data_IF_047888016520
#
_entry.id   IF_047888016520
#
_cell.length_a   1.000
_cell.length_b   1.000
_cell.length_c   1.000
_cell.angle_alpha   90.00
_cell.angle_beta   90.00
_cell.angle_gamma   90.00
#
_symmetry.space_group_name_H-M   'P 1'
#
loop_
_entity.id
_entity.type
_entity.pdbx_description
1 polymer ?
#
# COMPACT_ATOMS: atom_id res chain seq x y z
N UNK A 1 13.99 -1.52 24.80
CA UNK A 1 13.37 -0.99 23.90
C UNK A 1 14.68 -0.52 22.74
N UNK A 2 15.65 0.15 23.08
CA UNK A 2 17.15 0.63 21.96
C UNK A 2 17.61 -0.54 21.18
N UNK A 3 17.51 -1.48 22.52
CA UNK A 3 18.12 -3.01 21.86
C UNK A 3 17.35 -3.66 20.91
N UNK A 4 16.21 -3.25 20.78
CA UNK A 4 15.14 -4.35 20.01
C UNK A 4 15.16 -2.94 18.80
N UNK A 5 15.17 -1.74 18.40
CA UNK A 5 15.34 -1.27 17.47
C UNK A 5 16.93 -1.06 16.48
N UNK A 6 18.13 -1.41 17.32
CA UNK A 6 19.18 -1.74 17.02
C UNK A 6 19.39 -2.83 16.13
N UNK A 7 18.45 -4.13 16.96
CA UNK A 7 18.95 -5.53 16.16
C UNK A 7 17.86 -5.78 14.88
N UNK A 8 17.20 -5.00 14.22
CA UNK A 8 16.29 -5.49 12.76
C UNK A 8 17.71 -5.40 12.17
N UNK A 9 17.54 -7.10 11.35
CA UNK A 9 18.51 -6.55 9.88
C UNK A 9 18.52 -5.76 8.96
N UNK A 10 19.01 -4.97 8.75
CA UNK A 10 19.14 -4.26 7.35
C UNK A 10 18.32 -3.25 7.11
N UNK A 11 18.31 -1.63 8.15
CA UNK A 11 17.33 -0.98 8.04
C UNK A 11 17.31 -0.14 6.95
N UNK A 12 17.48 -0.29 5.84
CA UNK A 12 18.16 0.77 4.69
C UNK A 12 17.45 2.53 4.61
N UNK A 13 16.30 1.85 4.79
CA UNK A 13 15.61 3.45 5.18
C UNK A 13 15.20 4.38 6.63
N UNK A 14 16.70 4.07 7.05
CA UNK A 14 16.96 4.62 8.95
C UNK A 14 18.18 4.96 8.92
N UNK A 15 18.45 6.29 9.79
CA UNK A 15 19.87 6.36 9.72
C UNK A 15 20.40 5.74 10.68
N UNK A 16 21.78 6.01 11.18
CA UNK A 16 22.39 5.25 12.37
C UNK A 16 21.72 5.29 13.69
N UNK A 17 21.26 6.93 13.86
CA UNK A 17 20.54 6.58 15.57
C UNK A 17 18.87 6.69 15.13
N UNK A 18 18.55 5.55 14.03
CA UNK A 18 17.56 4.96 13.86
C UNK A 18 16.54 6.21 13.81
N UNK A 19 16.49 7.27 13.44
CA UNK A 19 15.69 8.00 12.13
C UNK A 19 15.03 7.53 11.28
N UNK A 20 13.58 7.40 10.83
CA UNK A 20 13.34 7.30 9.31
C UNK A 20 13.85 8.81 8.52
N UNK A 21 14.72 8.04 7.50
CA UNK A 21 14.68 9.37 6.53
C UNK A 21 13.97 8.98 5.21
N UNK A 22 13.60 7.99 4.91
CA UNK A 22 12.83 7.60 3.67
C UNK A 22 11.51 7.21 4.35
N UNK A 23 10.58 7.74 3.80
CA UNK A 23 8.90 7.90 4.02
C UNK A 23 8.25 7.60 3.45
N UNK A 24 6.99 7.05 3.70
CA UNK A 24 6.25 6.58 2.57
C UNK A 24 4.87 6.64 3.41
N UNK A 25 4.15 6.34 2.03
CA UNK A 25 2.03 6.14 2.89
C UNK A 25 1.92 5.82 4.31
N UNK A 26 2.36 4.32 4.18
CA UNK A 26 2.35 3.42 5.35
C UNK A 26 3.10 4.04 6.35
N UNK A 27 4.51 4.63 6.81
CA UNK A 27 5.36 4.70 7.50
C UNK A 27 4.90 6.17 8.22
N UNK A 28 3.82 7.14 7.56
CA UNK A 28 3.47 8.81 8.01
C UNK A 28 2.08 8.28 8.15
N UNK A 29 1.16 7.85 7.05
CA UNK A 29 -0.21 7.05 7.92
C UNK A 29 -0.17 6.55 9.57
N UNK A 30 0.85 5.87 9.90
CA UNK A 30 0.92 5.05 11.02
C UNK A 30 1.64 6.29 12.12
N UNK A 31 2.56 7.24 11.87
CA UNK A 31 2.57 8.47 12.78
C UNK A 31 1.64 9.25 13.18
N UNK A 32 0.65 9.55 11.97
CA UNK A 32 -0.42 10.27 11.67
C UNK A 32 -1.36 9.59 12.84
N UNK A 33 -1.67 8.22 12.97
CA UNK A 33 -2.82 7.56 13.83
C UNK A 33 -2.20 7.66 14.96
N UNK A 34 -1.13 6.84 15.23
CA UNK A 34 -0.45 7.07 16.55
C UNK A 34 0.92 7.13 16.67
N UNK A 35 1.59 7.92 17.46
CA UNK A 35 3.04 7.44 17.43
C UNK A 35 3.74 6.14 17.87
N UNK A 36 3.02 5.50 18.97
CA UNK A 36 2.62 4.21 19.68
C UNK A 36 2.77 2.67 18.52
N UNK A 37 1.65 3.71 18.19
CA UNK A 37 1.54 2.15 16.46
C UNK A 37 2.61 2.23 15.33
N UNK A 38 3.34 3.55 15.81
CA UNK A 38 4.80 4.00 14.92
C UNK A 38 5.33 2.94 15.27
N UNK A 39 5.92 3.30 16.38
CA UNK A 39 6.66 2.73 16.91
C UNK A 39 6.83 0.80 16.74
N UNK A 40 5.42 0.54 17.06
CA UNK A 40 5.61 -1.22 16.84
C UNK A 40 5.89 -1.83 15.28
N UNK A 41 4.77 -1.02 14.27
CA UNK A 41 5.06 -1.50 13.31
C UNK A 41 5.74 -1.05 12.20
N UNK A 42 6.61 -0.09 12.60
CA UNK A 42 7.24 0.45 11.58
C UNK A 42 9.20 0.53 12.02
N UNK A 43 9.34 1.13 13.39
CA UNK A 43 10.72 1.31 14.32
C UNK A 43 10.60 -0.24 14.41
N UNK A 44 9.83 -0.84 15.01
CA UNK A 44 10.40 -2.49 15.47
C UNK A 44 9.67 -3.19 14.64
N UNK A 45 9.17 -3.17 13.71
CA UNK A 45 8.59 -3.82 12.83
C UNK A 45 7.59 -5.18 12.97
N UNK A 46 7.14 -4.75 14.16
CA UNK A 46 6.10 -5.96 14.95
C UNK A 46 5.14 -6.21 13.85
N UNK A 47 4.45 -7.76 13.59
CA UNK A 47 3.81 -7.50 12.39
C UNK A 47 2.78 -9.02 13.24
N UNK A 48 1.40 -9.20 13.26
CA UNK A 48 0.78 -10.34 13.31
C UNK A 48 1.05 -11.92 12.73
N UNK A 49 1.65 -12.57 13.17
CA UNK A 49 2.08 -14.13 13.14
C UNK A 49 1.01 -14.72 11.60
N UNK A 50 -0.24 -14.18 11.64
CA UNK A 50 -1.21 -14.36 10.99
C UNK A 50 -1.27 -13.23 9.83
N UNK A 51 -1.32 -13.68 8.42
CA UNK A 51 -1.34 -12.39 7.49
C UNK A 51 -3.17 -12.20 7.16
N UNK A 52 -2.90 -11.28 7.23
CA UNK A 52 -4.84 -10.90 7.04
C UNK A 52 -5.79 -11.64 5.78
N UNK A 53 -6.17 -12.24 5.46
CA UNK A 53 -6.67 -12.47 4.39
C UNK A 53 -7.40 -11.25 3.08
N UNK A 54 -7.58 -10.00 3.45
CA UNK A 54 -7.73 -9.21 3.03
C UNK A 54 -6.29 -8.63 1.94
N UNK A 55 -5.46 -8.79 2.90
CA UNK A 55 -3.78 -8.33 2.75
C UNK A 55 -3.33 -9.33 1.27
N UNK A 56 -3.75 -10.14 1.60
CA UNK A 56 -3.62 -11.60 0.83
C UNK A 56 -3.97 -11.51 -0.81
N UNK A 57 -5.21 -11.96 -0.59
CA UNK A 57 -6.46 -10.99 -1.37
C UNK A 57 -5.71 -9.95 -2.26
N UNK A 58 -5.69 -8.61 -1.15
CA UNK A 58 -5.15 -7.67 -2.15
C UNK A 58 -4.11 -8.11 -3.22
N UNK A 59 -2.68 -8.17 -2.25
CA UNK A 59 -1.44 -8.42 -2.96
C UNK A 59 -1.57 -9.54 -4.59
N UNK A 60 -2.73 -10.58 -4.39
CA UNK A 60 -2.52 -11.19 -5.40
C UNK A 60 -3.35 -10.80 -6.41
N UNK A 61 -4.37 -9.73 -6.45
CA UNK A 61 -5.11 -9.36 -7.34
C UNK A 61 -4.32 -8.33 -8.04
N UNK A 62 -3.39 -7.29 -7.26
CA UNK A 62 -2.44 -6.25 -7.87
C UNK A 62 -1.61 -7.00 -9.15
N UNK A 63 -0.95 -8.16 -8.47
CA UNK A 63 -0.05 -8.84 -9.17
C UNK A 63 -0.76 -9.66 -10.54
N UNK A 64 -1.46 -9.93 -10.40
CA UNK A 64 -2.45 -10.50 -11.65
C UNK A 64 -2.83 -9.34 -12.44
N UNK A 65 -3.20 -8.25 -12.14
CA UNK A 65 -3.49 -6.76 -12.99
C UNK A 65 -2.66 -6.31 -13.07
N UNK A 66 -1.12 -6.49 -12.63
CA UNK A 66 0.34 -5.90 -13.37
C UNK A 66 0.71 -6.11 -14.02
N UNK A 67 0.04 -8.15 -14.35
CA UNK A 67 0.59 -8.11 -15.67
C UNK A 67 -0.13 -8.09 -16.51
N UNK A 68 -1.56 -8.26 -16.70
CA UNK A 68 -2.34 -7.79 -17.53
C UNK A 68 -2.05 -6.27 -18.33
N UNK A 69 -1.54 -5.15 -17.29
CA UNK A 69 -1.02 -3.76 -17.74
C UNK A 69 0.10 -4.15 -19.16
N UNK A 70 1.07 -5.07 -18.27
CA UNK A 70 2.42 -4.79 -19.03
C UNK A 70 1.78 -5.62 -20.73
N UNK A 71 1.08 -6.76 -20.27
CA UNK A 71 0.60 -6.86 -21.99
C UNK A 71 -0.23 -5.68 -22.75
N UNK A 72 -1.14 -5.07 -21.93
CA UNK A 72 -2.08 -4.10 -22.63
C UNK A 72 -1.55 -2.82 -23.43
N UNK A 73 -0.03 -2.41 -22.83
CA UNK A 73 0.95 -1.69 -23.47
C UNK A 73 1.56 -2.01 -24.61
N UNK A 74 1.67 -3.33 -24.96
CA UNK A 74 2.09 -3.35 -26.35
C UNK A 74 1.08 -4.18 -27.18
N UNK A 75 0.05 -4.64 -26.75
CA UNK A 75 -0.93 -5.00 -27.55
C UNK A 75 -2.50 -5.10 -27.15
N UNK A 76 -3.40 -5.23 -27.77
CA UNK A 76 -4.66 -5.52 -27.56
C UNK A 76 -4.39 -6.69 -26.28
N UNK A 77 -5.21 -7.10 -25.60
CA UNK A 77 -5.46 -8.37 -24.45
C UNK A 77 -6.45 -8.95 -25.68
N UNK A 78 -6.43 -10.52 -25.28
CA UNK A 78 -7.12 -11.27 -25.53
C UNK A 78 -7.43 -12.33 -24.41
N UNK A 79 -8.38 -13.41 -24.48
CA UNK A 79 -8.69 -14.22 -23.71
C UNK A 79 -7.54 -15.40 -23.30
N UNK A 80 -7.14 -15.69 -23.89
CA UNK A 80 -5.62 -16.42 -23.72
C UNK A 80 -4.40 -15.95 -22.81
N UNK A 81 -5.15 -14.83 -22.51
CA UNK A 81 -4.18 -13.98 -21.38
C UNK A 81 -4.40 -14.44 -20.18
N UNK A 82 -5.49 -14.53 -19.87
CA UNK A 82 -6.19 -14.67 -18.67
C UNK A 82 -5.69 -16.41 -17.90
N UNK A 83 -5.18 -17.24 -18.98
CA UNK A 83 -4.64 -18.18 -18.72
C UNK A 83 -3.38 -18.23 -17.76
N UNK A 84 -2.14 -17.51 -18.34
CA UNK A 84 -1.00 -17.82 -17.54
C UNK A 84 -1.28 -16.60 -15.79
N UNK A 85 -2.10 -15.47 -15.93
CA UNK A 85 -2.62 -15.03 -14.60
C UNK A 85 -3.20 -15.91 -13.83
N UNK A 86 -4.45 -16.32 -14.18
CA UNK A 86 -5.28 -16.99 -13.21
C UNK A 86 -4.25 -18.49 -12.51
N UNK A 87 -3.51 -19.04 -14.03
CA UNK A 87 -2.43 -19.93 -12.84
C UNK A 87 -1.25 -19.51 -12.76
N UNK A 88 -1.17 -18.43 -12.55
CA UNK A 88 -0.34 -17.41 -11.11
C UNK A 88 -0.83 -17.65 -9.81
N UNK A 89 -1.93 -17.27 -10.23
CA UNK A 89 -3.00 -16.60 -8.52
C UNK A 89 -3.18 -17.91 -7.79
N UNK A 90 -3.56 -18.98 -8.76
CA UNK A 90 -3.54 -20.25 -8.00
C UNK A 90 -2.70 -20.84 -7.52
N UNK A 91 -1.67 -20.35 -8.11
CA UNK A 91 -0.14 -21.49 -7.00
C UNK A 91 0.46 -20.57 -5.99
N UNK A 92 0.04 -19.11 -6.71
CA UNK A 92 0.38 -18.26 -5.05
C UNK A 92 -0.52 -18.73 -3.98
N UNK A 93 -2.12 -18.88 -4.39
CA UNK A 93 -2.94 -19.22 -3.30
C UNK A 93 -2.65 -20.47 -2.68
N UNK A 94 -2.85 -21.20 -3.44
CA UNK A 94 -3.38 -22.86 -3.62
C UNK A 94 -1.97 -23.33 -2.81
N UNK A 95 -2.34 -25.00 -2.79
CA UNK A 95 -0.97 -25.42 -2.61
C UNK A 95 -1.23 -27.17 -2.90
N UNK A 96 0.21 -27.97 -3.19
CA UNK A 96 -0.21 -28.86 -4.21
C UNK A 96 0.71 -30.08 -2.87
N UNK A 97 0.12 -30.89 -2.83
CA UNK A 97 0.59 -31.93 -1.79
C UNK A 97 2.06 -32.81 -2.13
N UNK A 98 2.14 -33.47 -1.57
CA UNK A 98 3.25 -34.72 -2.26
C UNK A 98 3.05 -35.30 -3.13
N UNK A 99 1.87 -35.63 -3.59
CA UNK A 99 0.73 -36.36 -4.98
C UNK A 99 0.90 -35.90 -5.36
N UNK A 100 0.73 -34.58 -5.89
CA UNK A 100 0.53 -33.40 -6.70
C UNK A 100 -0.78 -33.16 -6.84
N UNK A 101 -1.68 -33.14 -5.44
CA UNK A 101 -3.35 -33.00 -5.62
C UNK A 101 -3.33 -31.37 -5.29
N UNK A 102 -3.81 -30.88 -6.10
CA UNK A 102 -4.12 -29.31 -5.92
C UNK A 102 -5.05 -29.04 -5.30
N UNK A 103 -4.59 -28.64 -3.22
CA UNK A 103 -5.32 -27.75 -2.22
C UNK A 103 -6.09 -26.32 -2.15
N UNK A 104 -7.02 -26.24 -2.64
CA UNK A 104 -7.32 -24.71 -3.10
C UNK A 104 -7.47 -23.70 -1.55
N UNK A 105 -6.94 -22.31 -1.34
CA UNK A 105 -6.71 -21.22 -0.32
C UNK A 105 -8.17 -21.06 0.09
N UNK A 106 -8.42 -21.76 1.41
CA UNK A 106 -9.25 -21.32 2.24
C UNK A 106 -8.53 -20.61 3.35
N UNK A 107 -9.47 -19.06 3.49
CA UNK A 107 -9.33 -17.99 4.32
C UNK A 107 -9.44 -18.14 5.71
N UNK A 108 -10.71 -18.66 5.76
CA UNK A 108 -11.67 -18.35 6.49
C UNK A 108 -12.81 -17.62 6.58
N UNK A 109 -12.84 -16.61 5.40
CA UNK A 109 -13.17 -15.63 5.18
C UNK A 109 -15.19 -15.95 3.64
N UNK A 110 -16.00 -15.41 4.20
CA UNK A 110 -16.92 -16.06 3.02
C UNK A 110 -16.56 -15.02 1.42
N UNK A 111 -16.12 -14.35 1.77
CA UNK A 111 -15.54 -13.25 0.39
C UNK A 111 -14.07 -13.40 0.08
N UNK A 112 -13.32 -14.02 0.73
CA UNK A 112 -11.81 -13.63 0.46
C UNK A 112 -10.93 -14.95 0.03
N UNK A 113 -11.51 -15.41 -0.55
CA UNK A 113 -10.64 -17.14 -1.32
C UNK A 113 -10.86 -17.20 -2.46
N UNK A 114 -9.79 -18.35 -3.10
CA UNK A 114 -9.49 -18.48 -4.60
C UNK A 114 -10.84 -18.50 -4.72
N UNK A 115 -11.62 -19.15 -5.22
CA UNK A 115 -12.83 -18.80 -6.25
C UNK A 115 -13.80 -17.52 -6.34
N UNK A 116 -13.44 -16.41 -5.32
CA UNK A 116 -13.91 -15.25 -5.35
C UNK A 116 -12.99 -14.22 -5.77
N UNK A 117 -11.12 -14.86 -5.74
CA UNK A 117 -10.23 -14.53 -6.38
C UNK A 117 -10.12 -14.99 -8.03
N UNK A 118 -10.34 -15.94 -8.14
CA UNK A 118 -9.88 -15.71 -10.55
C UNK A 118 -12.00 -15.88 -10.50
N UNK A 119 -12.64 -15.31 -9.83
CA UNK A 119 -13.92 -14.43 -10.53
C UNK A 119 -13.44 -13.08 -10.63
N UNK A 120 -12.75 -12.28 -9.44
CA UNK A 120 -12.45 -10.66 -9.60
C UNK A 120 -11.63 -10.58 -10.77
N UNK A 121 -10.80 -11.68 -11.27
CA UNK A 121 -9.68 -11.46 -12.05
C UNK A 121 -10.37 -11.64 -13.61
N UNK A 122 -11.20 -12.80 -13.74
CA UNK A 122 -11.95 -12.79 -15.35
C UNK A 122 -12.82 -11.89 -15.42
N UNK A 123 -13.88 -11.32 -14.20
CA UNK A 123 -14.70 -10.42 -14.56
C UNK A 123 -14.31 -9.37 -14.68
N UNK A 124 -13.04 -8.41 -13.88
CA UNK A 124 -12.10 -7.02 -14.34
C UNK A 124 -12.09 -7.35 -15.28
N UNK A 125 -11.12 -8.25 -15.95
CA UNK A 125 -10.55 -8.23 -17.69
C UNK A 125 -11.84 -8.25 -18.19
N UNK A 126 -13.15 -8.51 -18.09
CA UNK A 126 -13.98 -8.44 -19.34
C UNK A 126 -14.60 -7.18 -19.30
N UNK A 127 -14.73 -6.56 -17.83
CA UNK A 127 -15.21 -5.43 -17.75
C UNK A 127 -14.53 -4.26 -18.02
N UNK A 128 -13.25 -4.27 -18.22
CA UNK A 128 -11.88 -3.11 -18.37
C UNK A 128 -11.15 -4.02 -20.07
N UNK A 129 -11.83 -4.98 -20.65
CA UNK A 129 -11.30 -4.99 -21.77
C UNK A 129 -11.19 -4.16 -23.00
N UNK A 130 -11.90 -3.43 -23.29
CA UNK A 130 -11.68 -2.36 -23.66
C UNK A 130 -11.46 -0.70 -23.41
N UNK A 131 -11.03 -0.81 -22.25
CA UNK A 131 -10.51 0.39 -20.94
C UNK A 131 -10.46 1.47 -21.67
N UNK A 132 -11.32 2.43 -21.23
CA UNK A 132 -10.88 3.99 -21.77
C UNK A 132 -9.52 4.56 -21.11
N UNK A 133 -9.47 3.98 -20.01
CA UNK A 133 -7.34 4.04 -19.04
C UNK A 133 -6.64 3.11 -20.18
N UNK A 134 -5.71 4.08 -20.98
CA UNK A 134 -4.38 3.56 -21.26
C UNK A 134 -3.35 3.54 -20.55
N UNK A 135 -2.40 2.86 -19.94
CA UNK A 135 -1.11 2.98 -19.55
C UNK A 135 -0.31 3.25 -20.44
N UNK A 136 0.39 4.40 -19.88
CA UNK A 136 1.39 4.81 -20.72
C UNK A 136 2.81 3.98 -20.83
N UNK A 137 3.18 3.77 -21.94
CA UNK A 137 4.61 3.53 -22.13
C UNK A 137 5.75 4.47 -22.11
N UNK A 138 6.64 4.25 -21.04
CA UNK A 138 8.22 5.10 -20.55
C UNK A 138 8.46 4.63 -21.99
N UNK A 139 9.57 5.81 -21.97
CA UNK A 139 10.71 6.26 -22.82
C UNK A 139 12.05 5.10 -23.49
N UNK A 140 11.44 4.22 -21.99
CA UNK A 140 12.63 3.27 -22.24
C UNK A 140 12.07 1.84 -22.70
N UNK A 141 10.44 1.88 -23.16
CA UNK A 141 9.54 0.60 -23.37
C UNK A 141 9.02 -0.12 -23.15
N UNK A 142 9.07 0.35 -21.80
CA UNK A 142 8.53 -0.15 -20.24
C UNK A 142 6.84 0.19 -20.31
N UNK A 143 6.15 -0.56 -19.46
CA UNK A 143 4.70 -0.40 -19.07
C UNK A 143 4.87 0.85 -17.97
N UNK A 144 3.98 1.68 -17.92
CA UNK A 144 4.24 2.69 -16.57
C UNK A 144 3.43 1.82 -15.48
N UNK A 145 3.97 1.11 -14.83
CA UNK A 145 3.14 0.11 -14.07
C UNK A 145 4.67 -0.16 -12.56
N UNK A 146 3.79 -0.13 -11.46
CA UNK A 146 4.58 -0.11 -9.93
C UNK A 146 5.61 0.62 -9.92
N UNK A 147 5.31 1.57 -10.24
CA UNK A 147 6.73 2.77 -11.02
C UNK A 147 7.00 3.53 -9.39
N UNK A 148 8.28 3.45 -8.93
CA UNK A 148 8.72 3.71 -7.53
C UNK A 148 8.95 5.15 -7.69
N UNK A 149 9.11 5.47 -6.67
CA UNK A 149 9.04 7.35 -6.71
C UNK A 149 9.65 7.78 -5.72
N UNK A 150 10.44 8.80 -5.07
CA UNK A 150 11.51 9.37 -4.44
C UNK A 150 11.46 11.10 -4.63
N UNK A 151 11.26 11.86 -3.62
CA UNK A 151 11.60 13.37 -3.88
C UNK A 151 11.97 13.62 -2.63
N UNK A 152 13.08 14.40 -2.29
CA UNK A 152 13.20 15.41 -0.81
C UNK A 152 11.92 15.96 -0.35
N UNK A 153 11.88 16.46 0.71
CA UNK A 153 10.89 16.72 1.48
C UNK A 153 11.40 18.25 2.00
N UNK A 154 13.02 18.66 1.72
CA UNK A 154 13.38 20.08 1.95
C UNK A 154 13.67 20.49 3.46
N UNK A 155 13.55 18.72 4.61
CA UNK A 155 14.06 18.92 5.23
C UNK A 155 15.36 18.21 5.28
N UNK A 156 16.42 18.04 6.45
CA UNK A 156 17.94 17.19 6.61
C UNK A 156 17.77 16.83 7.88
N UNK A 157 17.85 15.65 8.22
CA UNK A 157 18.63 15.32 9.72
C UNK A 157 20.15 14.72 9.28
N UNK A 158 20.91 15.43 10.27
CA UNK A 158 22.44 14.62 10.50
C UNK A 158 23.03 14.66 8.76
N UNK A 159 22.83 15.87 8.29
CA UNK A 159 23.41 16.42 6.73
C UNK A 159 22.37 15.40 5.78
N UNK A 160 21.65 14.53 5.57
CA UNK A 160 21.17 13.75 4.92
C UNK A 160 19.58 14.24 4.59
N UNK A 161 18.84 14.59 3.45
CA UNK A 161 17.81 14.61 3.48
C UNK A 161 16.56 13.43 3.09
N UNK A 162 15.67 14.37 4.22
CA UNK A 162 14.96 13.23 4.39
C UNK A 162 13.88 13.28 3.13
N UNK A 163 13.49 12.37 2.74
CA UNK A 163 12.57 11.70 1.06
C UNK A 163 11.11 11.26 1.67
N UNK A 164 10.16 12.14 0.69
CA UNK A 164 8.70 10.81 0.17
C UNK A 164 9.13 10.18 -0.77
N UNK A 165 8.47 8.97 -0.42
CA UNK A 165 8.81 7.37 -1.85
C UNK A 165 7.44 6.71 -1.43
N UNK A 166 7.47 6.24 -2.52
CA UNK A 166 6.55 4.91 -2.88
C UNK A 166 5.70 4.54 -4.40
N UNK A 167 5.31 3.88 -4.30
CA UNK A 167 4.97 2.89 -5.72
C UNK A 167 3.69 3.77 -5.94
N UNK A 168 3.43 3.64 -7.33
CA UNK A 168 2.25 3.80 -7.62
C UNK A 168 2.12 2.96 -8.90
N UNK A 169 0.43 2.30 -8.66
CA UNK A 169 0.10 0.90 -9.00
C UNK A 169 0.51 0.73 -10.87
N UNK A 170 0.04 2.10 -11.27
CA UNK A 170 0.42 2.74 -12.74
C UNK A 170 -0.30 4.32 -12.96
N UNK A 171 0.79 4.74 -13.90
CA UNK A 171 0.23 6.24 -14.35
C UNK A 171 -0.14 6.21 -16.02
N UNK A 172 -1.19 7.10 -16.66
CA UNK A 172 -2.00 6.27 -17.85
C UNK A 172 -2.79 7.90 -18.47
N UNK A 173 -3.27 7.24 -19.20
CA UNK A 173 -4.07 8.72 -20.09
C UNK A 173 -5.53 8.09 -19.83
N UNK A 174 -6.33 9.04 -19.69
CA UNK A 174 -8.16 9.09 -19.38
C UNK A 174 -8.69 10.16 -19.82
N UNK A 175 -9.77 10.19 -20.22
CA UNK A 175 -10.40 11.66 -21.10
C UNK A 175 -9.62 12.43 -21.22
N UNK A 176 -8.71 12.48 -22.26
CA UNK A 176 -7.05 13.22 -22.52
C UNK A 176 -6.67 13.83 -21.45
N UNK A 177 -6.34 13.52 -20.41
CA UNK A 177 -5.65 13.70 -19.46
C UNK A 177 -5.21 12.60 -18.69
N UNK A 178 -3.83 12.99 -17.78
CA UNK A 178 -2.97 12.05 -17.13
C UNK A 178 -3.37 11.59 -15.62
N UNK A 179 -4.14 10.44 -15.59
CA UNK A 179 -3.98 10.30 -13.96
C UNK A 179 -3.20 8.97 -13.80
N UNK A 180 -3.10 9.19 -12.04
CA UNK A 180 -2.46 7.93 -11.98
C UNK A 180 -3.54 6.82 -11.21
N UNK A 181 -3.33 5.47 -11.37
CA UNK A 181 -4.44 4.59 -10.77
C UNK A 181 -3.70 3.81 -9.41
N UNK A 182 -5.07 3.68 -8.75
CA UNK A 182 -4.52 3.09 -7.82
C UNK A 182 -5.79 1.91 -7.62
N UNK A 183 -5.31 0.69 -7.32
CA UNK A 183 -6.48 0.11 -7.50
C UNK A 183 -7.21 -0.11 -6.01
N UNK A 184 -8.15 -0.73 -5.73
CA UNK A 184 -8.48 -1.46 -4.19
C UNK A 184 -10.12 -2.53 -4.66
N UNK A 185 -9.41 -2.90 -3.60
CA UNK A 185 -10.66 -3.97 -2.64
C UNK A 185 -11.52 -3.67 -1.87
N UNK A 186 -12.97 -4.27 -1.62
CA UNK A 186 -13.38 -3.90 -0.62
C UNK A 186 -14.47 -4.98 -0.40
N UNK A 187 -15.04 -5.18 0.79
CA UNK A 187 -16.29 -5.91 1.25
C UNK A 187 -17.43 -5.28 1.00
N UNK A 188 -17.23 -3.83 1.09
CA UNK A 188 -18.49 -2.84 1.42
C UNK A 188 -18.88 -2.09 0.20
N UNK A 189 -19.99 -1.28 0.20
CA UNK A 189 -20.84 -1.00 -1.19
C UNK A 189 -19.71 0.45 -1.90
N UNK A 190 -19.83 -0.05 -3.29
CA UNK A 190 -19.29 1.32 -3.75
C UNK A 190 -19.57 2.42 -3.71
N UNK A 191 -20.23 3.27 -2.68
CA UNK A 191 -21.22 4.67 -2.24
C UNK A 191 -19.67 5.65 -2.12
N UNK A 192 -20.71 6.85 -2.72
CA UNK A 192 -20.28 8.20 -2.09
C UNK A 192 -19.14 8.02 -1.04
N UNK A 193 -19.72 7.31 0.60
CA UNK A 193 -19.12 7.06 1.67
C UNK A 193 -17.99 6.80 1.52
N UNK A 194 -17.50 5.31 0.40
CA UNK A 194 -16.66 4.59 0.27
C UNK A 194 -15.18 5.07 -0.19
N UNK A 195 -15.88 6.19 -1.31
CA UNK A 195 -14.72 7.06 -2.06
C UNK A 195 -14.57 8.50 -1.37
N UNK A 196 -15.10 9.03 -0.17
CA UNK A 196 -14.56 10.14 0.63
C UNK A 196 -13.57 9.78 1.47
N UNK A 197 -13.30 8.70 1.99
CA UNK A 197 -12.04 8.21 2.13
C UNK A 197 -10.92 8.73 1.62
N UNK A 198 -11.13 9.11 0.57
CA UNK A 198 -9.78 8.73 0.01
C UNK A 198 -9.29 10.38 -0.59
N UNK A 199 -10.28 11.65 0.34
CA UNK A 199 -9.51 12.58 0.13
C UNK A 199 -10.41 12.80 1.40
N UNK A 200 -9.56 14.00 2.47
CA UNK A 200 -8.08 13.53 2.59
C UNK A 200 -7.64 12.29 2.47
N UNK A 201 -6.39 12.03 2.20
CA UNK A 201 -5.77 10.76 2.44
C UNK A 201 -3.95 10.59 2.18
N UNK A 202 -3.25 10.08 3.22
CA UNK A 202 -2.28 10.56 3.19
C UNK A 202 -1.77 9.52 1.57
N UNK A 203 -2.20 8.43 1.48
CA UNK A 203 -1.70 7.58 0.53
C UNK A 203 -1.62 8.29 -1.20
N UNK A 204 -2.93 8.55 -1.60
CA UNK A 204 -3.19 9.29 -2.63
C UNK A 204 -3.13 10.52 -3.30
N UNK A 205 -2.98 11.37 -1.45
CA UNK A 205 -2.54 12.67 -2.15
C UNK A 205 -1.31 12.90 -2.46
N UNK A 206 -0.59 12.20 -1.72
CA UNK A 206 1.23 11.38 -1.89
C UNK A 206 1.46 10.91 -3.07
N UNK A 207 0.62 10.07 -3.86
CA UNK A 207 0.84 9.62 -4.86
C UNK A 207 0.62 10.64 -5.96
N UNK A 208 -0.50 11.43 -5.98
CA UNK A 208 -0.99 12.62 -7.08
C UNK A 208 0.04 13.78 -6.91
N UNK A 209 0.68 14.01 -6.03
CA UNK A 209 1.79 15.21 -6.06
C UNK A 209 3.45 14.13 -6.45
N UNK A 210 3.49 13.03 -6.01
CA UNK A 210 4.77 12.38 -6.68
C UNK A 210 4.49 12.07 -8.75
N UNK A 211 3.22 11.98 -8.74
CA UNK A 211 3.26 11.78 -10.15
C UNK A 211 3.31 13.15 -10.96
N UNK A 212 3.05 14.48 -10.32
CA UNK A 212 3.52 15.43 -10.91
C UNK A 212 5.17 15.99 -10.73
N UNK A 213 5.57 15.85 -9.67
CA UNK A 213 6.63 16.14 -9.73
C UNK A 213 7.37 15.31 -10.09
N UNK A 214 7.74 13.71 -10.06
CA UNK A 214 8.26 12.97 -10.25
C UNK A 214 8.49 12.36 -12.18
N UNK A 215 7.50 12.10 -12.40
CA UNK A 215 7.24 11.98 -13.46
C UNK A 215 6.87 13.11 -14.51
N UNK A 216 7.13 14.15 -14.23
CA UNK A 216 6.69 15.32 -15.05
C UNK A 216 5.28 15.93 -15.84
N UNK A 217 4.09 14.71 -15.29
CA UNK A 217 2.99 14.68 -16.45
C UNK A 217 2.15 15.92 -15.09
N UNK A 218 1.48 16.56 -16.17
CA UNK A 218 0.45 17.34 -15.25
C UNK A 218 -0.60 16.43 -14.80
N UNK A 219 -0.51 15.88 -13.65
CA UNK A 219 -1.30 14.48 -13.44
C UNK A 219 -2.39 15.48 -12.74
N UNK A 220 -4.28 15.13 -13.34
CA UNK A 220 -5.01 16.10 -12.51
C UNK A 220 -5.65 14.60 -11.27
N UNK A 221 -5.25 14.16 -11.19
CA UNK A 221 -5.08 13.18 -10.05
C UNK A 221 -4.99 11.91 -9.63
N UNK A 222 -5.49 10.95 -9.16
CA UNK A 222 -5.96 9.88 -8.97
C UNK A 222 -6.80 9.21 -9.06
N UNK A 223 -7.30 8.00 -10.09
CA UNK A 223 -7.95 7.24 -10.70
C UNK A 223 -8.75 5.86 -9.30
N UNK A 224 -9.35 6.02 -8.50
CA UNK A 224 -9.30 4.89 -7.66
C UNK A 224 -10.32 4.02 -8.10
N UNK A 225 -9.66 2.44 -8.42
CA UNK A 225 -10.40 1.71 -9.38
C UNK A 225 -10.91 0.45 -8.28
N UNK A 226 -12.32 1.29 -7.84
CA UNK A 226 -12.87 0.17 -6.84
C UNK A 226 -13.28 -1.50 -7.08
N UNK A 227 -13.39 -2.10 -6.52
CA UNK A 227 -13.85 -3.68 -6.49
C UNK A 227 -14.40 -3.96 -5.59
N UNK A 228 -15.89 -4.29 -5.39
CA UNK A 228 -16.64 -4.74 -4.48
C UNK A 228 -16.68 -6.30 -4.69
N UNK A 229 -15.91 -6.66 -3.57
CA UNK A 229 -16.16 -8.01 -3.50
C UNK A 229 -17.07 -8.86 -2.67
N UNK A 230 -18.00 -9.20 -3.12
CA UNK A 230 -19.33 -10.54 -2.30
C UNK A 230 -18.54 -11.67 -2.67
N UNK A 231 -19.47 -12.56 -1.48
CA UNK A 231 -19.21 -13.81 -1.82
C UNK A 231 -19.80 -14.51 -3.53
N UNK A 232 -20.51 -13.80 -3.92
CA UNK A 232 -20.86 -15.00 -5.00
C UNK A 232 -20.67 -13.30 -6.38
N UNK A 233 -20.56 -12.25 -6.09
CA UNK A 233 -20.51 -11.14 -6.84
C UNK A 233 -19.03 -10.44 -6.80
N UNK A 234 -18.86 -9.38 -8.11
CA UNK A 234 -18.18 -8.61 -7.97
C UNK A 234 -18.49 -7.28 -8.80
N UNK A 235 -18.45 -6.08 -8.18
CA UNK A 235 -18.87 -4.82 -8.48
C UNK A 235 -17.55 -3.89 -9.14
N UNK A 236 -17.85 -3.13 -9.97
CA UNK A 236 -16.64 -2.26 -10.38
C UNK A 236 -16.70 -0.97 -10.30
N UNK A 237 -16.49 0.08 -9.87
CA UNK A 237 -16.72 1.46 -9.76
C UNK A 237 -15.29 2.21 -9.78
N UNK A 238 -15.22 3.45 -10.38
CA UNK A 238 -14.06 4.64 -10.73
C UNK A 238 -14.55 5.92 -10.42
N UNK A 239 -13.62 6.59 -9.45
CA UNK A 239 -14.12 7.56 -8.96
C UNK A 239 -12.64 8.33 -9.38
N UNK A 240 -12.50 9.66 -9.66
CA UNK A 240 -11.15 10.78 -10.28
C UNK A 240 -10.98 11.05 -8.48
N UNK A 241 -10.20 11.03 -8.18
CA UNK A 241 -9.67 12.27 -6.61
C UNK A 241 -8.57 12.99 -6.90
N UNK A 242 -9.32 14.10 -6.94
CA UNK A 242 -8.77 15.43 -7.17
C UNK A 242 -7.81 16.26 -6.18
N UNK A 243 -6.60 16.99 -6.24
CA UNK A 243 -6.25 18.08 -5.12
C UNK A 243 -5.45 19.30 -5.90
N UNK A 244 -5.98 20.09 -5.27
CA UNK A 244 -5.79 21.33 -5.76
C UNK A 244 -4.26 21.50 -5.30
N UNK A 245 -3.43 22.76 -5.63
CA UNK A 245 -2.42 23.17 -5.77
C UNK A 245 -1.97 23.18 -3.73
N UNK A 246 -3.28 24.20 -3.61
CA UNK A 246 -2.75 24.66 -2.39
C UNK A 246 -2.82 23.69 -1.13
N UNK A 247 -3.80 22.10 -1.66
CA UNK A 247 -3.95 21.21 -0.99
C UNK A 247 -3.06 20.48 -0.56
N UNK A 248 -2.33 19.95 -1.89
CA UNK A 248 -0.57 19.53 -2.11
C UNK A 248 0.27 19.78 -1.05
N UNK A 249 0.03 21.27 -1.16
CA UNK A 249 1.44 21.83 -0.25
C UNK A 249 0.77 22.01 1.43
N UNK A 250 -0.22 22.10 1.53
CA UNK A 250 -1.06 21.72 3.18
C UNK A 250 -0.92 20.32 3.66
N UNK A 251 -1.15 19.32 2.97
CA UNK A 251 -0.84 18.43 3.25
C UNK A 251 0.79 17.52 3.06
N UNK A 252 1.82 18.68 2.11
CA UNK A 252 3.14 18.47 2.29
C UNK A 252 3.45 19.38 3.78
N UNK A 253 3.05 20.24 3.80
CA UNK A 253 3.65 21.07 5.03
C UNK A 253 2.92 19.63 6.67
N UNK A 254 2.01 19.35 6.29
CA UNK A 254 1.35 18.67 7.68
C UNK A 254 1.76 17.74 7.89
N UNK A 255 2.77 16.92 6.51
CA UNK A 255 3.20 15.93 6.10
C UNK A 255 4.88 16.31 7.36
N UNK A 256 5.34 16.96 6.68
CA UNK A 256 7.09 17.50 7.31
C UNK A 256 6.76 17.34 8.61
N UNK A 257 5.72 18.20 9.31
CA UNK A 257 5.20 18.52 10.82
C UNK A 257 5.21 17.03 11.57
N UNK A 258 4.69 16.12 11.06
CA UNK A 258 4.64 14.88 11.53
C UNK A 258 6.19 14.02 11.71
N UNK A 259 6.80 14.21 10.49
CA UNK A 259 8.08 13.83 10.40
C UNK A 259 9.23 14.68 11.66
N UNK A 260 8.92 15.95 11.51
CA UNK A 260 9.65 16.44 12.96
C UNK A 260 9.44 16.25 14.07
N UNK A 261 7.73 15.59 14.36
CA UNK A 261 7.41 15.52 15.32
C UNK A 261 7.97 13.97 15.65
N UNK A 262 8.39 13.21 14.69
CA UNK A 262 9.07 11.75 14.93
C UNK A 262 10.40 12.28 15.33
N UNK A 263 11.15 13.23 15.08
CA UNK A 263 12.54 13.49 15.91
C UNK A 263 12.27 13.52 17.39
N UNK A 264 11.33 14.29 17.78
CA UNK A 264 11.10 14.30 19.05
C UNK A 264 10.76 13.54 19.81
N UNK A 265 9.96 12.32 19.76
CA UNK A 265 9.77 10.99 19.80
C UNK A 265 11.01 10.59 20.30
N UNK A 266 11.80 9.99 19.42
CA UNK A 266 13.49 9.11 19.21
C UNK A 266 14.02 10.01 19.85
N UNK A 267 13.89 11.61 20.24
CA UNK A 267 14.93 12.42 21.10
C UNK A 267 14.56 12.08 22.80
N UNK A 268 13.66 11.72 22.58
CA UNK A 268 12.74 11.72 24.33
C UNK A 268 12.53 10.35 24.07
N UNK A 269 12.83 9.56 23.58
CA UNK A 269 12.62 7.71 23.75
C UNK A 269 10.85 7.64 24.18
N UNK A 270 10.35 8.51 23.74
CA UNK A 270 8.91 8.23 24.10
C UNK A 270 7.63 8.63 23.29
N UNK A 271 6.60 7.97 22.48
CA UNK A 271 6.04 8.02 21.64
C UNK A 271 4.28 7.24 22.03
N UNK A 272 3.87 8.40 22.42
CA UNK A 272 2.75 8.86 23.15
C UNK A 272 1.49 8.07 22.12
N UNK A 273 0.85 7.38 23.08
CA UNK A 273 -0.63 6.52 22.57
C UNK A 273 -1.59 7.30 22.01
N UNK A 274 -2.56 7.35 21.27
CA UNK A 274 -3.77 8.23 21.07
C UNK A 274 -4.68 7.12 20.83
N UNK A 275 -5.39 7.82 22.03
CA UNK A 275 -6.77 6.50 22.45
C UNK A 275 -7.34 6.72 21.70
N UNK A 276 -8.57 7.30 21.34
CA UNK A 276 -8.95 7.67 20.34
C UNK A 276 -9.17 7.02 19.10
N UNK A 277 -7.35 6.74 18.74
CA UNK A 277 -7.36 5.76 16.80
C UNK A 277 -7.09 4.43 17.32
N UNK A 278 -7.61 4.11 18.32
CA UNK A 278 -7.42 2.06 19.29
C UNK A 278 -8.77 1.81 18.45
N UNK A 279 -9.92 2.54 18.32
CA UNK A 279 -11.52 2.31 17.63
C UNK A 279 -11.38 2.59 16.48
N UNK A 280 -10.89 3.11 15.48
CA UNK A 280 -10.74 3.34 13.67
C UNK A 280 -10.87 2.09 13.17
N UNK A 281 -11.83 1.74 12.70
CA UNK A 281 -11.91 0.59 11.91
C UNK A 281 -12.64 -0.47 12.31
N UNK A 282 -11.34 -1.34 12.46
CA UNK A 282 -11.92 -2.97 12.72
C UNK A 282 -10.81 -2.63 13.80
N UNK A 283 -10.33 -2.05 14.51
CA UNK A 283 -9.77 -1.80 15.65
C UNK A 283 -8.16 -1.60 15.68
N UNK A 284 -6.98 -1.21 16.11
CA UNK A 284 -5.70 -1.08 16.21
C UNK A 284 -5.31 -2.38 17.10
N UNK A 285 -4.52 -3.52 16.25
CA UNK A 285 -4.08 -4.39 16.41
C UNK A 285 -2.86 -4.49 17.53
N UNK A 286 -2.30 -3.67 17.92
CA UNK A 286 -2.03 -3.44 19.35
C UNK A 286 -2.55 -3.35 20.68
N UNK A 287 -3.89 -2.71 19.92
CA UNK A 287 -4.79 -2.65 21.30
C UNK A 287 -4.47 -3.30 22.46
N UNK A 288 -4.24 -4.51 22.74
CA UNK A 288 -4.15 -5.80 23.73
C UNK A 288 -2.91 -5.99 23.91
N UNK A 289 -1.76 -5.11 23.28
CA UNK A 289 -0.07 -4.78 23.85
C UNK A 289 -0.44 -3.67 24.52
N UNK A 290 -0.72 -2.43 24.16
CA UNK A 290 -0.97 -1.08 24.82
C UNK A 290 -1.75 -1.01 25.96
N UNK A 291 -2.83 -1.76 26.28
CA UNK A 291 -3.10 -2.29 27.59
C UNK A 291 -2.81 -2.60 28.76
N UNK A 292 -1.46 -3.50 28.49
CA UNK A 292 -0.59 -3.80 29.47
C UNK A 292 0.24 -3.60 30.29
N UNK A 293 0.52 -3.64 31.36
CA UNK A 293 1.53 -3.25 32.06
C UNK A 293 2.57 -2.61 30.72
N UNK A 294 3.18 -1.61 30.83
CA UNK A 294 4.85 -1.10 30.24
C UNK A 294 5.69 -2.27 30.51
N UNK A 295 6.17 -2.81 31.51
CA UNK A 295 7.25 -3.83 32.02
C UNK A 295 6.92 -5.20 31.17
N UNK A 296 6.06 -5.45 30.35
CA UNK A 296 5.23 -6.62 30.09
C UNK A 296 5.35 -6.72 28.99
N UNK A 297 5.01 -5.51 28.16
CA UNK A 297 4.75 -5.55 26.80
C UNK A 297 5.70 -6.51 25.73
N UNK A 298 6.68 -5.95 25.89
CA UNK A 298 7.73 -6.88 24.89
C UNK A 298 7.67 -8.10 25.11
N UNK A 299 7.47 -9.06 26.23
CA UNK A 299 7.29 -10.36 26.26
C UNK A 299 5.81 -10.81 25.29
N UNK A 300 4.90 -10.14 25.30
CA UNK A 300 3.68 -10.21 24.53
C UNK A 300 3.82 -9.99 22.78
N UNK A 301 4.72 -8.70 22.99
CA UNK A 301 5.15 -9.15 21.43
C UNK A 301 5.50 -9.87 20.92
N UNK A 302 6.56 -10.72 21.57
CA UNK A 302 7.67 -11.30 21.37
C UNK A 302 6.44 -12.51 21.27
N UNK A 303 5.96 -13.11 21.82
CA UNK A 303 5.30 -14.02 22.57
C UNK A 303 3.53 -14.38 20.75
N UNK A 304 3.42 -12.85 20.82
CA UNK A 304 2.09 -13.06 19.56
C UNK A 304 2.40 -12.44 18.18
N UNK A 305 3.75 -11.85 18.58
CA UNK A 305 4.31 -11.12 16.65
C UNK A 305 4.94 -11.39 16.05
N UNK A 306 5.59 -11.52 15.02
CA UNK A 306 7.16 -11.65 14.54
C UNK A 306 7.98 -10.42 13.91
N UNK A 307 8.58 -9.85 13.86
CA UNK A 307 9.21 -8.57 13.40
C UNK A 307 9.39 -8.98 11.80
N UNK A 308 9.54 -7.90 11.04
CA UNK A 308 9.90 -7.41 9.80
C UNK A 308 10.79 -6.40 9.40
N UNK A 309 12.00 -6.27 8.65
CA UNK A 309 12.43 -4.93 8.45
C UNK A 309 11.59 -4.10 7.57
N UNK A 310 11.62 -2.89 7.99
CA UNK A 310 10.39 -1.99 6.48
C UNK A 310 11.45 -1.51 6.41
N UNK A 311 11.19 -1.13 4.89
CA UNK A 311 12.06 -0.48 3.42
C UNK A 311 11.19 0.13 2.40
N UNK A 312 10.76 1.13 2.30
CA UNK A 312 9.74 1.78 1.11
C UNK A 312 11.39 1.77 0.00
N UNK A 313 12.10 1.79 0.53
CA UNK A 313 13.27 2.11 -1.15
C UNK A 313 13.60 0.85 -1.63
N UNK A 314 13.04 -0.28 -1.38
CA UNK A 314 12.91 -1.55 -2.58
C UNK A 314 12.72 -1.13 -4.28
N UNK A 315 13.01 -1.15 -4.87
CA UNK A 315 12.36 -0.82 -5.76
C UNK A 315 11.73 -1.67 -5.98
N UNK A 316 9.85 -1.19 -7.27
CA UNK A 316 8.97 -2.58 -7.46
C UNK A 316 9.49 -2.11 -8.73
N UNK A 317 8.78 -2.90 -9.66
CA UNK A 317 8.27 -2.98 -11.19
C UNK A 317 9.18 -2.57 -12.08
N UNK A 318 9.59 -1.56 -12.59
CA UNK A 318 9.88 -1.25 -13.77
C UNK A 318 11.06 -0.50 -13.20
N UNK A 319 11.86 -0.64 -11.90
CA UNK A 319 13.04 0.30 -11.16
C UNK A 319 13.36 -0.77 -10.86
N UNK A 320 13.10 -1.79 -10.98
CA UNK A 320 13.93 -2.90 -10.28
C UNK A 320 14.80 -4.10 -11.24
#
# INVERSE_FOLDING_TARGET
MTTIISNLPQRKAFSSDNLQFAWDSVSLGAAKKCPRYYLYSILQGWQPKMQSPHLTFGIVFHSAMEALDHIRVTRPLVDSDLYPVIRQAMKTLGSYDENGIFTPWRSGHDKKNLESMIRSIVWYFDEYLNDTYTVIQLANGRAAVELSFRFPLGLKHAGEDLLYCGHLDSLGEFAQSTYGLDRKTTGGALTQQFYSQFSPSVQITGYNLASRLVYNVASRGIIIDAMQIGAGFVRFGRQIVANTEAQLEEWLTSSMYTIQDSQRWLDQQYWPMNETACNLYMGCTYRGICSKDPSVRERFLEADFHTRAWDPLEPRGTDA
#
